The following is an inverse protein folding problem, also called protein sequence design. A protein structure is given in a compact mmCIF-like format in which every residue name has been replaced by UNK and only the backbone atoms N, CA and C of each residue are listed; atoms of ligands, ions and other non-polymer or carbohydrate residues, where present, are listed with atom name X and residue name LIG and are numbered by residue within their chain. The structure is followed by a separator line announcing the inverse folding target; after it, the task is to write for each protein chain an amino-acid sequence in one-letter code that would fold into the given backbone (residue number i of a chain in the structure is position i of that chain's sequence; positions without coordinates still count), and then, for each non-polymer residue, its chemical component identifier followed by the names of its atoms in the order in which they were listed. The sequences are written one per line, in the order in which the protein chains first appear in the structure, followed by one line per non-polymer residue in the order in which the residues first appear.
data_IF_692209421346
#
_entry.id   IF_692209421346
#
_cell.length_a   1.000
_cell.length_b   1.000
_cell.length_c   1.000
_cell.angle_alpha   90.00
_cell.angle_beta   90.00
_cell.angle_gamma   90.00
#
_symmetry.space_group_name_H-M   'P 1'
#
loop_
_entity.id
_entity.type
_entity.pdbx_description
1 polymer ?
#
# COMPACT_ATOMS: atom_id res chain seq x y z
N UNK A 1 -40.27 10.15 1.24
CA UNK A 1 -40.17 8.77 1.38
C UNK A 1 -38.76 8.64 2.17
N UNK A 2 -38.87 7.68 3.38
CA UNK A 2 -38.05 7.25 4.01
C UNK A 2 -36.82 6.34 3.68
N UNK A 3 -35.63 6.11 3.73
CA UNK A 3 -35.09 4.74 3.19
C UNK A 3 -35.00 3.84 4.26
N UNK A 4 -35.66 2.72 4.02
CA UNK A 4 -35.53 1.96 5.04
C UNK A 4 -34.09 1.58 5.58
N UNK A 5 -34.13 1.78 6.86
CA UNK A 5 -32.90 1.26 7.64
C UNK A 5 -32.56 -0.29 7.46
N UNK A 6 -33.41 -1.22 6.25
CA UNK A 6 -33.50 -2.66 6.53
C UNK A 6 -31.98 -2.80 6.07
N UNK A 7 -31.48 -4.14 5.89
CA UNK A 7 -30.74 -4.97 5.65
C UNK A 7 -30.59 -4.61 4.34
N UNK A 8 -29.60 -4.86 3.35
CA UNK A 8 -29.11 -4.66 2.13
C UNK A 8 -30.21 -5.12 1.27
N UNK A 9 -30.62 -4.62 0.70
CA UNK A 9 -31.41 -5.60 -0.44
C UNK A 9 -30.82 -6.42 -1.76
N UNK A 10 -31.01 -7.34 -2.42
CA UNK A 10 -30.91 -8.18 -3.29
C UNK A 10 -30.40 -7.13 -4.58
N UNK A 11 -30.83 -6.58 -4.56
CA UNK A 11 -30.52 -5.37 -5.70
C UNK A 11 -29.12 -4.64 -5.39
N UNK A 12 -29.27 -4.37 -4.20
CA UNK A 12 -28.11 -3.42 -3.91
C UNK A 12 -26.99 -3.97 -3.48
N UNK A 13 -26.90 -5.49 -3.35
CA UNK A 13 -26.03 -6.66 -3.35
C UNK A 13 -25.22 -6.78 -4.94
N UNK A 14 -26.58 -7.10 -5.48
CA UNK A 14 -26.41 -7.17 -7.28
C UNK A 14 -25.31 -5.67 -8.03
N UNK A 15 -25.70 -4.43 -7.44
CA UNK A 15 -25.17 -2.97 -7.70
C UNK A 15 -23.90 -3.07 -7.23
N UNK A 16 -23.49 -4.05 -5.81
CA UNK A 16 -22.03 -3.60 -4.92
C UNK A 16 -21.25 -4.67 -6.08
N UNK A 17 -21.91 -5.72 -6.78
CA UNK A 17 -21.13 -6.45 -6.91
C UNK A 17 -20.83 -6.42 -9.24
N UNK A 18 -21.81 -5.91 -9.20
CA UNK A 18 -21.94 -4.71 -10.55
C UNK A 18 -20.55 -3.18 -10.45
N UNK A 19 -20.46 -2.53 -9.31
CA UNK A 19 -19.55 -1.64 -9.03
C UNK A 19 -18.38 -2.53 -9.11
N UNK A 20 -18.08 -3.36 -8.54
CA UNK A 20 -16.53 -4.17 -8.07
C UNK A 20 -16.09 -4.72 -9.81
N UNK A 21 -17.68 -5.36 -10.27
CA UNK A 21 -17.01 -5.62 -12.00
C UNK A 21 -16.94 -4.64 -12.85
N UNK A 22 -17.04 -2.92 -12.64
CA UNK A 22 -16.95 -1.68 -13.25
C UNK A 22 -15.34 -1.68 -13.16
N UNK A 23 -14.53 -2.12 -12.25
CA UNK A 23 -13.11 -1.85 -12.47
C UNK A 23 -12.81 -2.27 -13.92
N UNK A 24 -12.00 -0.98 -14.81
CA UNK A 24 -11.13 -1.07 -15.64
C UNK A 24 -10.44 -2.74 -15.78
N UNK A 25 -10.65 -3.28 -16.74
CA UNK A 25 -9.63 -5.02 -16.63
C UNK A 25 -8.37 -5.02 -16.70
N UNK A 26 -7.99 -3.91 -17.45
CA UNK A 26 -6.52 -3.30 -17.12
C UNK A 26 -5.98 -2.95 -16.02
N UNK A 27 -6.96 -1.96 -15.67
CA UNK A 27 -6.09 -1.41 -13.60
C UNK A 27 -6.31 -2.91 -13.14
N UNK A 28 -7.50 -3.91 -12.80
CA UNK A 28 -7.37 -4.88 -12.16
C UNK A 28 -5.72 -5.69 -12.10
N UNK A 29 -5.46 -5.97 -14.18
CA UNK A 29 -4.42 -6.78 -14.22
C UNK A 29 -2.80 -6.03 -13.77
N UNK A 30 -2.95 -4.41 -13.78
CA UNK A 30 -1.80 -3.80 -13.46
C UNK A 30 -1.45 -3.67 -11.77
N UNK A 31 -2.68 -3.65 -11.39
CA UNK A 31 -2.94 -4.33 -10.14
C UNK A 31 -2.06 -5.26 -9.24
N UNK A 32 -2.67 -6.69 -9.94
CA UNK A 32 -2.29 -8.01 -9.66
C UNK A 32 -0.13 -7.78 -9.90
N UNK A 33 -0.40 -7.26 -11.22
CA UNK A 33 1.35 -7.18 -11.52
C UNK A 33 1.79 -6.25 -10.83
N UNK A 34 1.15 -4.89 -9.90
CA UNK A 34 2.40 -4.35 -8.71
C UNK A 34 2.06 -5.26 -6.99
N UNK A 35 1.32 -5.86 -7.06
CA UNK A 35 1.00 -6.56 -6.03
C UNK A 35 1.96 -7.91 -5.65
N UNK A 36 2.29 -8.63 -7.05
CA UNK A 36 3.46 -9.61 -7.13
C UNK A 36 4.92 -9.25 -7.16
N UNK A 37 4.94 -7.91 -8.10
CA UNK A 37 6.20 -7.42 -7.81
C UNK A 37 6.84 -6.36 -7.05
N UNK A 38 6.21 -6.01 -6.11
CA UNK A 38 6.29 -5.13 -5.10
C UNK A 38 7.53 -5.05 -4.51
N UNK A 39 8.41 -5.83 -4.23
CA UNK A 39 9.87 -6.37 -3.84
C UNK A 39 10.89 -5.76 -4.85
N UNK A 40 10.53 -5.65 -5.76
CA UNK A 40 11.03 -5.34 -7.21
C UNK A 40 11.13 -4.01 -7.83
N UNK A 41 12.06 -3.33 -8.78
CA UNK A 41 11.83 -2.52 -9.08
C UNK A 41 10.74 -2.08 -10.52
N UNK A 42 10.25 -1.25 -10.17
CA UNK A 42 8.56 -1.50 -10.92
C UNK A 42 8.22 0.25 -11.89
N UNK A 43 8.33 -0.43 -12.85
CA UNK A 43 8.47 0.74 -14.07
C UNK A 43 6.78 0.60 -14.48
N UNK A 44 6.62 2.23 -14.36
CA UNK A 44 5.54 2.84 -14.54
C UNK A 44 4.88 2.38 -16.48
N UNK A 45 5.93 2.52 -17.26
CA UNK A 45 5.66 2.29 -18.50
C UNK A 45 5.57 1.04 -18.75
N UNK A 46 6.61 0.10 -18.11
CA UNK A 46 6.47 -1.33 -18.36
C UNK A 46 4.66 -1.83 -17.65
N UNK A 47 4.35 -1.42 -17.45
CA UNK A 47 3.36 -1.67 -16.43
C UNK A 47 1.71 -1.22 -17.65
N UNK A 48 1.90 -0.16 -17.89
CA UNK A 48 1.48 0.32 -19.41
C UNK A 48 1.49 -0.39 -20.34
N UNK A 49 2.78 -1.08 -20.87
CA UNK A 49 3.00 -1.99 -21.88
C UNK A 49 2.27 -2.87 -21.71
N UNK A 50 2.09 -3.46 -20.45
CA UNK A 50 1.55 -4.70 -20.22
C UNK A 50 0.17 -5.12 -20.32
N UNK A 51 -0.81 -4.03 -20.02
CA UNK A 51 -1.76 -3.77 -20.39
C UNK A 51 -2.19 -2.88 -21.69
N UNK A 52 -1.48 -2.70 -23.04
CA UNK A 52 -1.86 -2.21 -24.20
C UNK A 52 -1.72 -1.18 -24.17
N UNK A 53 -1.91 0.09 -23.07
CA UNK A 53 -1.67 1.64 -23.20
C UNK A 53 -0.70 1.88 -23.63
N UNK A 54 -0.66 3.23 -23.71
CA UNK A 54 0.34 4.24 -23.66
C UNK A 54 0.53 4.74 -21.63
N UNK A 55 1.66 5.04 -21.58
CA UNK A 55 1.84 5.85 -20.40
C UNK A 55 0.95 7.09 -19.95
N UNK A 56 0.61 7.66 -20.46
CA UNK A 56 -0.39 8.88 -20.39
C UNK A 56 -1.81 8.12 -19.90
N UNK A 57 -1.96 7.19 -21.15
CA UNK A 57 -3.08 6.91 -20.78
C UNK A 57 -3.97 5.98 -19.65
N UNK A 58 -2.48 4.98 -19.65
CA UNK A 58 -2.39 4.41 -17.99
C UNK A 58 -2.50 5.08 -17.07
N UNK A 59 -1.69 6.22 -16.83
CA UNK A 59 -1.53 6.56 -15.83
C UNK A 59 -3.05 7.55 -15.50
N UNK A 60 -3.59 7.83 -16.80
CA UNK A 60 -4.60 8.94 -16.64
C UNK A 60 -5.78 7.81 -16.18
N UNK A 61 -6.52 6.81 -16.66
CA UNK A 61 -7.49 5.53 -16.25
C UNK A 61 -6.93 5.12 -15.15
N UNK A 62 -5.58 4.84 -14.59
CA UNK A 62 -5.61 4.80 -13.34
C UNK A 62 -5.89 5.34 -12.19
N UNK A 63 -5.25 6.55 -12.18
CA UNK A 63 -6.18 7.77 -11.10
C UNK A 63 -7.52 7.51 -11.31
N UNK A 64 -8.34 7.65 -12.82
CA UNK A 64 -9.82 7.90 -12.64
C UNK A 64 -10.40 6.43 -12.05
N UNK A 65 -9.81 5.44 -11.65
CA UNK A 65 -10.24 4.03 -11.27
C UNK A 65 -10.11 3.81 -9.27
N UNK A 66 -9.05 4.27 -9.47
CA UNK A 66 -8.09 4.19 -7.96
C UNK A 66 -8.11 5.77 -6.67
N UNK A 67 -8.27 7.10 -7.67
CA UNK A 67 -8.52 8.02 -7.23
C UNK A 67 -6.99 8.50 -6.90
N UNK A 68 -5.74 7.53 -7.22
CA UNK A 68 -4.32 7.69 -6.85
C UNK A 68 -3.57 7.43 -8.11
N UNK A 69 -2.65 8.28 -8.25
CA UNK A 69 -1.69 7.66 -9.35
C UNK A 69 -0.93 6.63 -9.61
N UNK A 70 -0.21 5.60 -9.83
CA UNK A 70 0.05 4.49 -10.03
C UNK A 70 1.30 4.45 -8.83
N UNK A 71 2.16 5.55 -9.32
CA UNK A 71 3.34 5.92 -8.49
C UNK A 71 3.27 6.25 -6.86
N UNK A 72 1.93 6.81 -6.91
CA UNK A 72 1.92 7.30 -5.03
C UNK A 72 0.78 5.72 -4.60
N UNK A 73 -0.06 4.94 -5.60
CA UNK A 73 -0.46 3.82 -4.77
C UNK A 73 0.67 2.82 -4.92
N UNK A 74 1.57 2.78 -5.72
CA UNK A 74 2.88 1.91 -5.69
C UNK A 74 3.70 2.84 -4.21
N UNK A 75 4.10 3.52 -4.05
CA UNK A 75 5.02 4.02 -2.86
C UNK A 75 4.16 4.04 -1.47
N UNK A 76 2.73 3.80 -1.44
CA UNK A 76 2.00 3.41 -0.63
C UNK A 76 1.95 2.40 -0.01
N UNK A 77 2.38 1.37 -1.01
CA UNK A 77 2.01 -0.20 -0.50
C UNK A 77 3.42 -0.19 -0.08
N UNK A 78 4.82 -0.08 -0.68
CA UNK A 78 5.91 -0.01 0.11
C UNK A 78 5.82 0.86 1.28
N UNK A 79 5.45 1.31 1.56
CA UNK A 79 5.28 2.18 2.83
C UNK A 79 4.70 1.45 3.98
N UNK A 80 3.62 0.73 3.48
CA UNK A 80 2.78 -0.20 4.51
C UNK A 80 3.50 -2.00 4.44
N UNK A 81 4.32 -1.91 3.27
CA UNK A 81 4.83 -3.29 3.75
C UNK A 81 6.38 -2.56 4.41
N UNK A 82 6.81 -2.04 4.52
CA UNK A 82 8.18 -1.27 5.54
C UNK A 82 7.69 -1.46 7.12
N UNK A 83 6.53 -0.87 7.21
CA UNK A 83 5.86 -0.45 8.51
C UNK A 83 6.20 -2.03 8.58
N UNK A 84 5.07 -3.00 8.26
CA UNK A 84 5.12 -4.21 8.96
C UNK A 84 6.31 -5.15 8.70
N UNK A 85 7.32 -4.95 8.39
CA UNK A 85 8.81 -5.62 7.92
C UNK A 85 9.79 -5.04 9.70
N UNK A 86 9.33 -3.68 9.45
CA UNK A 86 9.91 -2.63 10.92
C UNK A 86 9.20 -3.13 12.26
N UNK A 87 7.98 -3.85 12.32
CA UNK A 87 7.19 -4.42 13.42
C UNK A 87 7.61 -5.91 13.49
N UNK A 88 7.96 -6.72 12.63
CA UNK A 88 7.83 -8.20 12.74
C UNK A 88 8.68 -8.91 12.08
N UNK A 89 10.00 -7.91 11.99
CA UNK A 89 11.57 -8.87 11.65
C UNK A 89 12.70 -8.01 12.28
N UNK A 90 13.63 -8.71 12.22
CA UNK A 90 14.83 -8.08 12.91
C UNK A 90 15.77 -7.25 11.55
N UNK A 91 14.90 -7.50 10.46
CA UNK A 91 15.87 -6.72 8.97
C UNK A 91 16.25 -5.18 9.88
N UNK A 92 17.75 -4.78 8.86
CA UNK A 92 17.42 -3.53 9.19
C UNK A 92 17.19 -2.25 8.48
N UNK A 93 17.29 -1.10 8.54
CA UNK A 93 15.90 -0.20 7.32
C UNK A 93 16.79 -0.59 6.03
N UNK A 94 18.37 -0.68 6.07
CA UNK A 94 18.90 -0.71 5.01
C UNK A 94 18.18 -2.20 3.74
N UNK A 95 18.50 -3.24 4.68
CA UNK A 95 17.71 -4.64 4.32
C UNK A 95 16.43 -4.18 3.73
N UNK A 96 15.60 -3.82 4.58
CA UNK A 96 14.39 -3.63 4.43
C UNK A 96 13.70 -2.85 2.94
N UNK A 97 15.28 -1.36 2.83
CA UNK A 97 14.65 -0.98 1.91
C UNK A 97 15.48 -1.45 0.30
N UNK A 98 16.13 -2.67 0.79
CA UNK A 98 16.72 -3.65 -0.83
C UNK A 98 15.66 -4.20 -1.09
N UNK A 99 14.72 -4.88 0.30
CA UNK A 99 13.64 -5.69 -0.17
C UNK A 99 12.69 -5.15 -0.65
N UNK A 100 12.52 -3.93 -0.77
CA UNK A 100 11.18 -3.22 -1.69
C UNK A 100 11.73 -2.57 -2.56
N UNK A 101 12.72 -3.43 -3.18
CA UNK A 101 12.95 -2.76 -4.83
C UNK A 101 14.12 -2.01 -5.03
N UNK A 102 15.01 -1.84 -3.74
CA UNK A 102 16.23 -1.05 -3.53
C UNK A 102 15.93 0.50 -3.52
N UNK A 103 15.41 0.79 -2.36
CA UNK A 103 14.69 2.23 -2.44
C UNK A 103 15.91 3.23 -2.03
N UNK A 104 15.95 4.29 -2.50
CA UNK A 104 16.61 5.65 -2.12
C UNK A 104 16.78 5.75 -0.54
N UNK A 105 17.69 5.55 -0.11
CA UNK A 105 17.84 6.23 1.48
C UNK A 105 17.18 7.23 1.80
N UNK A 106 17.29 8.50 1.68
CA UNK A 106 16.78 9.54 1.95
C UNK A 106 15.30 9.62 1.13
N UNK A 107 14.93 9.29 0.01
CA UNK A 107 13.52 9.04 -0.37
C UNK A 107 13.01 8.37 0.42
N UNK A 108 13.17 7.35 0.61
CA UNK A 108 12.29 5.90 2.09
C UNK A 108 12.06 6.62 2.82
N UNK A 109 13.16 7.35 3.89
CA UNK A 109 13.06 8.26 5.06
C UNK A 109 12.01 9.18 5.59
N UNK A 110 11.96 10.01 4.16
CA UNK A 110 11.21 11.42 3.90
C UNK A 110 9.57 10.67 3.61
N UNK A 111 9.42 9.66 2.95
CA UNK A 111 8.26 9.32 1.96
C UNK A 111 7.50 8.35 3.80
N UNK A 112 8.07 7.76 4.16
CA UNK A 112 7.72 6.83 5.37
C UNK A 112 7.64 8.03 6.89
N UNK A 113 8.37 9.22 6.64
CA UNK A 113 8.36 10.07 7.90
C UNK A 113 6.84 11.08 7.41
N UNK A 114 6.67 10.99 6.37
CA UNK A 114 5.11 11.75 5.59
C UNK A 114 3.94 10.73 5.95
N UNK A 115 4.58 9.68 5.69
CA UNK A 115 2.93 8.34 5.59
C UNK A 115 3.28 8.31 7.39
N UNK A 116 4.00 8.25 8.36
CA UNK A 116 3.53 7.72 9.65
C UNK A 116 3.77 8.73 10.67
N UNK A 117 4.74 9.97 10.40
CA UNK A 117 5.04 11.28 11.09
C UNK A 117 6.39 10.77 11.91
N UNK A 118 7.16 9.50 11.79
CA UNK A 118 8.64 9.14 12.48
C UNK A 118 9.14 8.59 11.13
N UNK A 119 10.37 8.87 11.88
CA UNK A 119 11.56 8.16 10.65
C UNK A 119 11.45 5.89 10.89
N UNK A 120 12.00 5.78 10.13
CA UNK A 120 11.92 4.18 10.16
C UNK A 120 13.06 3.97 10.90
N UNK A 121 13.75 4.61 11.40
CA UNK A 121 14.50 4.37 12.69
C UNK A 121 13.95 4.91 13.93
N UNK A 122 12.99 6.05 14.07
CA UNK A 122 12.38 6.36 15.12
C UNK A 122 11.19 5.20 15.45
N UNK A 123 10.38 4.96 14.71
CA UNK A 123 9.09 3.96 14.42
C UNK A 123 9.68 2.68 15.02
N UNK A 124 10.69 2.03 14.68
CA UNK A 124 11.27 0.85 15.35
C UNK A 124 11.41 0.87 16.79
N UNK A 125 12.50 2.14 17.17
CA UNK A 125 12.86 2.36 18.78
C UNK A 125 11.30 2.14 19.63
N UNK A 126 10.32 3.97 19.10
CA UNK A 126 9.30 3.63 19.87
C UNK A 126 8.29 1.50 19.58
N UNK A 127 8.53 1.18 18.61
CA UNK A 127 7.78 -0.37 19.23
C UNK A 127 8.64 -0.90 20.16
N UNK A 128 9.67 -1.20 19.48
CA UNK A 128 10.64 -1.52 21.12
C UNK A 128 10.29 -1.43 22.41
N UNK A 129 10.37 0.27 22.39
CA UNK A 129 9.97 0.76 24.06
C UNK A 129 8.78 0.50 24.05
N UNK A 130 7.71 0.57 23.83
CA UNK A 130 6.27 -0.07 23.59
C UNK A 130 6.34 -1.66 24.08
N UNK A 131 6.92 -2.65 23.68
CA UNK A 131 6.73 -3.89 24.23
C UNK A 131 7.24 -3.82 25.56
N UNK A 132 8.80 -3.06 25.75
CA UNK A 132 9.04 -3.17 26.87
C UNK A 132 8.62 -2.39 28.18
N UNK A 133 7.64 -1.36 27.75
CA UNK A 133 6.23 -1.12 28.91
C UNK A 133 5.51 -2.08 29.19
N UNK A 134 5.04 -2.89 28.30
CA UNK A 134 4.14 -3.89 28.27
C UNK A 134 4.54 -5.08 29.52
N UNK A 135 6.09 -5.30 28.98
CA UNK A 135 6.38 -6.84 29.18
C UNK A 135 6.67 -6.51 31.23
N UNK A 136 7.10 -4.88 31.36
CA UNK A 136 7.68 -4.63 32.66
C UNK A 136 5.87 -4.42 34.03
N UNK A 137 4.80 -4.43 32.98
CA UNK A 137 3.66 -4.21 33.26
C UNK A 137 2.68 -5.48 33.81
N UNK A 138 3.16 -6.45 32.77
CA UNK A 138 2.74 -7.90 33.36
C UNK A 138 3.72 -8.54 34.35
N UNK A 139 4.65 -8.70 34.45
CA UNK A 139 6.01 -8.62 35.51
C UNK A 139 5.38 -8.42 36.48
N UNK A 140 5.13 -6.87 37.03
CA UNK A 140 4.75 -6.24 38.18
C UNK A 140 4.21 -6.62 38.66
N UNK A 141 2.72 -8.05 38.01
CA UNK A 141 1.76 -8.20 38.08
C UNK A 141 1.88 -9.84 38.86
#
# INVERSE_FOLDING_TARGET
MTPSTGCPTREDADQLVREEKRMDRRVSTALELIHCNLHERISIAELARAVNLSRWRFCHLFKTEMSLSPSVYIGTLRMLEAEKMLGETFLSVKEIRAELGNLDRTHFSRAFKKYRGLTPAQFRRRLVDNIHKTTTQYAAT
#
